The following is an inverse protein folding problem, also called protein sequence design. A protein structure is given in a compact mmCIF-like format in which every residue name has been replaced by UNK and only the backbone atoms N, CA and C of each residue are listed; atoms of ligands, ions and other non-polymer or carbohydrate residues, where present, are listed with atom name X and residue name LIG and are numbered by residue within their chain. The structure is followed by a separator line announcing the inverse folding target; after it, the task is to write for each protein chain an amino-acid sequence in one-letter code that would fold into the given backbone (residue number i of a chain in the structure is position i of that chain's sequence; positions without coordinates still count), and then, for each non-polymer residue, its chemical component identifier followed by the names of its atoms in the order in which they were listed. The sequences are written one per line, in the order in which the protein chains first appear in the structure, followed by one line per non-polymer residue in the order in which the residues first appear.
data_IF_585357727455
#
_entry.id   IF_585357727455
#
_cell.length_a   1.000
_cell.length_b   1.000
_cell.length_c   1.000
_cell.angle_alpha   90.00
_cell.angle_beta   90.00
_cell.angle_gamma   90.00
#
_symmetry.space_group_name_H-M   'P 1'
#
loop_
_entity.id
_entity.type
_entity.pdbx_description
1 polymer ?
#
# COMPACT_ATOMS: atom_id res chain seq x y z
N UNK A 1 -61.39 -0.58 -8.83
CA UNK A 1 -61.32 0.41 -9.05
C UNK A 1 -59.55 0.57 -8.62
N UNK A 2 -58.94 1.53 -9.60
CA UNK A 2 -57.40 1.60 -9.68
C UNK A 2 -56.44 2.00 -9.19
N UNK A 3 -54.88 1.74 -9.51
CA UNK A 3 -54.02 2.53 -9.93
C UNK A 3 -53.80 3.99 -9.12
N UNK A 4 -52.43 4.19 -8.38
CA UNK A 4 -51.91 4.96 -8.80
C UNK A 4 -50.52 5.06 -7.21
N UNK A 5 -48.99 5.28 -8.51
CA UNK A 5 -47.61 5.54 -7.61
C UNK A 5 -47.48 6.68 -7.16
N UNK A 6 -46.36 7.19 -6.33
CA UNK A 6 -45.99 8.10 -6.05
C UNK A 6 -46.83 9.01 -5.21
N UNK A 7 -45.89 9.95 -4.23
CA UNK A 7 -44.85 10.42 -4.34
C UNK A 7 -43.47 10.14 -3.31
N UNK A 8 -42.08 10.28 -3.58
CA UNK A 8 -41.18 10.31 -2.71
C UNK A 8 -40.64 11.70 -2.00
N UNK A 9 -41.26 11.88 -0.71
CA UNK A 9 -40.71 13.27 -0.20
C UNK A 9 -39.52 13.32 0.47
N UNK A 10 -38.57 13.72 0.17
CA UNK A 10 -37.29 14.15 0.02
C UNK A 10 -36.80 14.67 1.71
N UNK A 11 -35.67 15.46 2.04
CA UNK A 11 -34.79 14.58 2.96
C UNK A 11 -34.97 15.64 3.87
N UNK A 12 -34.79 15.06 5.19
CA UNK A 12 -34.72 15.98 6.50
C UNK A 12 -32.98 17.08 6.78
N UNK A 13 -32.81 17.67 5.71
CA UNK A 13 -31.79 18.43 6.00
C UNK A 13 -32.05 19.72 5.93
N UNK A 14 -32.33 20.55 6.79
CA UNK A 14 -32.16 21.90 6.88
C UNK A 14 -32.35 22.80 8.20
N UNK A 15 -32.66 22.04 9.01
CA UNK A 15 -33.02 22.39 10.81
C UNK A 15 -31.62 22.20 10.63
N UNK A 16 -30.32 21.64 10.75
CA UNK A 16 -29.06 21.34 11.72
C UNK A 16 -27.80 22.40 11.54
N UNK A 17 -28.03 23.27 10.53
CA UNK A 17 -26.85 23.96 10.04
C UNK A 17 -27.28 25.57 11.37
N UNK A 18 -28.50 26.03 11.52
CA UNK A 18 -28.77 26.66 12.39
C UNK A 18 -28.41 26.63 13.86
N UNK A 19 -28.59 26.01 14.59
CA UNK A 19 -28.90 25.24 15.58
C UNK A 19 -27.31 25.21 16.18
N UNK A 20 -26.25 24.87 14.90
CA UNK A 20 -24.90 24.59 15.27
C UNK A 20 -24.06 26.22 15.19
N UNK A 21 -24.47 26.96 14.35
CA UNK A 21 -24.00 28.47 14.40
C UNK A 21 -24.25 29.07 15.48
N UNK A 22 -25.84 29.26 15.73
CA UNK A 22 -26.06 29.46 17.45
C UNK A 22 -25.36 29.05 18.52
N UNK A 23 -25.15 27.94 18.50
CA UNK A 23 -24.09 27.42 19.66
C UNK A 23 -22.71 27.74 19.84
N UNK A 24 -21.93 27.82 18.60
CA UNK A 24 -20.53 27.97 18.22
C UNK A 24 -20.00 29.42 18.31
N UNK A 25 -20.91 30.31 17.54
CA UNK A 25 -20.92 31.33 17.34
C UNK A 25 -21.89 32.94 17.34
N UNK A 26 -22.78 33.18 19.05
CA UNK A 26 -23.91 33.39 19.62
C UNK A 26 -23.89 35.14 19.39
N UNK A 27 -22.32 35.37 19.01
CA UNK A 27 -22.08 36.90 18.77
C UNK A 27 -22.22 37.31 17.08
N UNK A 28 -22.39 36.36 16.42
CA UNK A 28 -21.53 36.69 14.90
C UNK A 28 -23.17 37.62 14.39
N UNK A 29 -22.75 38.66 13.53
CA UNK A 29 -23.58 39.59 12.94
C UNK A 29 -23.99 38.78 11.45
N UNK A 30 -25.26 39.48 10.89
CA UNK A 30 -26.30 38.43 10.02
C UNK A 30 -25.41 38.51 8.35
N UNK A 31 -24.16 39.25 8.42
CA UNK A 31 -22.86 39.40 7.27
C UNK A 31 -22.31 38.72 7.62
N UNK A 32 -21.56 37.87 9.28
CA UNK A 32 -20.50 37.34 9.28
C UNK A 32 -21.40 35.53 9.26
N UNK A 33 -22.75 35.62 9.52
CA UNK A 33 -23.42 33.90 9.42
C UNK A 33 -23.53 33.74 8.11
N UNK A 34 -23.41 35.13 6.94
CA UNK A 34 -23.31 34.57 5.58
C UNK A 34 -21.95 33.85 4.95
N UNK A 35 -21.30 35.09 5.54
CA UNK A 35 -19.72 34.77 5.26
C UNK A 35 -19.46 33.09 5.85
N UNK A 36 -19.57 32.80 7.49
CA UNK A 36 -19.93 31.25 7.54
C UNK A 36 -20.06 30.57 7.13
N UNK A 37 -21.73 30.33 5.99
CA UNK A 37 -22.51 29.43 5.37
C UNK A 37 -21.56 29.25 4.31
N UNK A 38 -21.12 30.42 3.45
CA UNK A 38 -20.35 30.33 1.96
C UNK A 38 -18.70 29.55 2.70
N UNK A 39 -18.52 29.86 4.04
CA UNK A 39 -17.38 28.97 4.30
C UNK A 39 -17.21 27.53 4.58
N UNK A 40 -18.38 27.40 5.08
CA UNK A 40 -18.69 25.96 5.51
C UNK A 40 -18.89 25.24 4.30
N UNK A 41 -19.57 25.70 3.55
CA UNK A 41 -20.37 25.14 1.87
C UNK A 41 -19.36 24.90 1.22
N UNK A 42 -17.82 25.50 1.12
CA UNK A 42 -16.70 25.68 0.37
C UNK A 42 -15.82 24.85 1.35
N UNK A 43 -16.17 24.47 2.40
CA UNK A 43 -14.89 23.76 3.28
C UNK A 43 -15.60 22.05 2.98
N UNK A 44 -17.03 22.23 3.31
CA UNK A 44 -17.83 20.61 2.97
C UNK A 44 -17.05 19.96 1.50
N UNK A 45 -17.16 21.01 0.53
CA UNK A 45 -17.05 20.48 -0.61
C UNK A 45 -15.42 19.86 -1.02
N UNK A 46 -14.51 20.95 -0.64
CA UNK A 46 -13.46 20.41 -0.30
C UNK A 46 -12.69 19.20 0.15
N UNK A 47 -13.52 18.92 1.72
CA UNK A 47 -13.24 17.45 2.58
C UNK A 47 -13.93 16.50 1.88
N UNK A 48 -15.15 16.68 0.96
CA UNK A 48 -15.93 15.54 0.92
C UNK A 48 -14.50 15.04 -0.86
N UNK A 49 -14.25 15.86 -1.35
CA UNK A 49 -13.48 15.49 -2.77
C UNK A 49 -12.55 15.12 -2.46
N UNK A 50 -12.00 15.14 -1.31
CA UNK A 50 -11.06 14.08 -0.95
C UNK A 50 -11.19 12.88 -0.32
N UNK A 51 -12.42 12.25 -0.20
CA UNK A 51 -13.29 11.30 0.80
C UNK A 51 -13.04 9.86 -0.31
N UNK A 52 -12.25 9.80 -1.63
CA UNK A 52 -12.77 8.98 -2.91
C UNK A 52 -11.39 8.29 -2.84
N UNK A 53 -11.06 7.29 -2.20
CA UNK A 53 -10.37 5.67 -2.59
C UNK A 53 -8.74 6.64 -2.72
N UNK A 54 -7.96 6.97 -2.25
CA UNK A 54 -6.37 7.05 -1.96
C UNK A 54 -5.61 6.36 -1.07
N UNK A 55 -6.16 5.01 -0.40
CA UNK A 55 -5.04 3.98 0.41
C UNK A 55 -3.88 4.08 -0.67
N UNK A 56 -2.95 4.91 -0.01
CA UNK A 56 -1.29 4.35 -0.21
C UNK A 56 -1.02 3.79 0.10
N UNK A 57 -0.68 2.29 -0.28
CA UNK A 57 0.33 1.52 0.34
C UNK A 57 1.81 1.74 -0.15
N UNK A 58 2.67 0.99 1.04
CA UNK A 58 4.14 1.09 1.23
C UNK A 58 4.56 0.01 0.21
N UNK A 59 4.98 -0.13 -0.10
CA UNK A 59 6.34 -0.79 -0.99
C UNK A 59 7.71 -0.66 -1.26
N UNK A 60 8.65 -1.79 -0.52
CA UNK A 60 10.12 -1.76 -0.87
C UNK A 60 10.66 -1.70 -2.31
N UNK A 61 11.06 -0.71 -2.71
CA UNK A 61 11.64 -0.86 -4.16
C UNK A 61 12.98 -1.36 -4.04
N UNK A 62 13.06 -3.14 -4.59
CA UNK A 62 14.38 -3.59 -5.62
C UNK A 62 14.62 -3.66 -6.44
N UNK A 63 15.90 -3.92 -7.01
CA UNK A 63 16.58 -3.91 -8.10
C UNK A 63 16.74 -5.03 -8.24
N UNK A 64 16.41 -6.09 -9.65
CA UNK A 64 16.94 -7.19 -10.19
C UNK A 64 16.88 -6.89 -11.76
N UNK A 65 18.32 -7.24 -12.03
CA UNK A 65 18.79 -6.62 -13.32
C UNK A 65 18.40 -5.56 -13.77
N UNK A 66 17.18 -5.42 -14.46
CA UNK A 66 17.14 -3.96 -14.99
C UNK A 66 15.97 -3.15 -15.00
N UNK A 67 15.12 -4.14 -13.84
CA UNK A 67 14.12 -3.68 -13.50
C UNK A 67 13.44 -3.33 -11.98
N UNK A 68 13.13 -2.13 -12.03
CA UNK A 68 12.63 -2.03 -10.37
C UNK A 68 11.50 -2.83 -9.98
N UNK A 69 11.28 -3.41 -8.43
CA UNK A 69 10.15 -4.05 -8.27
C UNK A 69 10.10 -3.58 -6.49
N UNK A 70 8.09 -3.46 -6.62
CA UNK A 70 7.83 -3.30 -5.49
C UNK A 70 7.49 -4.56 -4.96
N UNK A 71 7.79 -4.33 -3.57
CA UNK A 71 7.21 -5.53 -2.71
C UNK A 71 6.48 -4.98 -1.50
N UNK A 72 5.26 -5.33 -1.15
CA UNK A 72 4.49 -4.84 -0.43
C UNK A 72 5.53 -4.70 0.97
N UNK A 73 5.01 -3.48 1.88
CA UNK A 73 5.47 -3.65 3.16
C UNK A 73 5.87 -4.60 4.26
N UNK A 74 3.96 -4.97 3.56
CA UNK A 74 3.05 -5.85 4.82
C UNK A 74 3.64 -7.31 5.06
N UNK A 75 4.46 -7.94 3.78
CA UNK A 75 5.13 -8.95 3.26
C UNK A 75 6.32 -9.42 4.45
N UNK A 76 7.06 -8.15 4.38
CA UNK A 76 8.76 -7.44 5.02
C UNK A 76 9.05 -7.82 6.26
N UNK A 77 9.97 -8.84 6.78
CA UNK A 77 10.44 -9.29 7.98
C UNK A 77 11.49 -8.20 8.48
N UNK A 78 12.59 -8.65 7.63
CA UNK A 78 14.04 -7.81 7.40
C UNK A 78 14.78 -7.76 6.39
N UNK A 79 15.39 -6.60 6.28
CA UNK A 79 16.68 -6.68 5.15
C UNK A 79 17.73 -6.73 5.57
N UNK A 80 19.05 -7.20 4.71
CA UNK A 80 20.06 -7.12 5.31
C UNK A 80 21.15 -7.82 4.06
N UNK A 81 22.36 -7.64 4.35
CA UNK A 81 23.17 -7.71 3.22
C UNK A 81 23.74 -9.17 2.91
N UNK A 82 23.54 -10.10 1.85
CA UNK A 82 23.74 -11.47 1.59
C UNK A 82 24.95 -12.03 2.09
N UNK A 83 25.89 -11.48 1.85
CA UNK A 83 27.34 -11.35 2.56
C UNK A 83 27.43 -11.83 3.75
N UNK A 84 26.10 -11.39 4.89
CA UNK A 84 26.65 -12.15 6.44
C UNK A 84 26.02 -13.33 6.65
N UNK A 85 25.25 -13.56 5.49
CA UNK A 85 25.37 -15.44 5.93
C UNK A 85 26.06 -16.05 4.90
N UNK A 86 26.20 -17.11 5.34
CA UNK A 86 27.13 -18.35 4.67
C UNK A 86 25.88 -19.20 3.51
N UNK A 87 25.20 -18.53 2.40
CA UNK A 87 24.35 -19.39 1.65
C UNK A 87 24.72 -20.85 1.59
N UNK A 88 24.43 -21.92 2.10
CA UNK A 88 24.17 -23.38 1.69
C UNK A 88 23.80 -23.79 0.66
N UNK A 89 24.64 -25.02 -0.12
CA UNK A 89 23.37 -25.44 -1.23
C UNK A 89 22.45 -26.43 -0.57
N UNK A 90 21.22 -26.35 -1.48
CA UNK A 90 19.82 -27.35 -0.70
C UNK A 90 20.15 -28.07 -2.06
N UNK A 91 20.01 -29.28 -1.68
CA UNK A 91 20.04 -30.75 -2.13
C UNK A 91 19.18 -30.89 -3.10
N UNK A 92 18.95 -31.22 -4.22
CA UNK A 92 17.64 -31.49 -5.31
C UNK A 92 16.87 -30.17 -5.58
N UNK A 93 17.47 -28.92 -5.25
CA UNK A 93 16.90 -28.17 -5.15
C UNK A 93 16.26 -27.47 -6.93
N UNK A 94 15.22 -26.76 -7.00
CA UNK A 94 14.83 -25.77 -8.26
C UNK A 94 16.16 -25.08 -8.70
N UNK A 95 16.25 -24.77 -9.93
CA UNK A 95 17.07 -23.67 -10.17
C UNK A 95 16.92 -22.16 -9.10
N UNK A 96 15.98 -22.00 -9.16
CA UNK A 96 15.14 -20.77 -8.22
C UNK A 96 15.72 -20.42 -7.32
N UNK A 97 16.21 -21.59 -6.33
CA UNK A 97 16.51 -21.44 -4.71
C UNK A 97 18.21 -21.50 -5.29
N UNK A 98 18.81 -20.48 -4.61
CA UNK A 98 20.33 -20.26 -4.75
C UNK A 98 20.69 -21.28 -3.33
N UNK A 99 20.14 -21.67 -2.44
CA UNK A 99 20.38 -21.96 -1.30
C UNK A 99 18.98 -21.83 0.05
N UNK A 100 19.87 -22.00 1.20
CA UNK A 100 19.63 -22.04 2.48
C UNK A 100 20.60 -21.09 3.06
N UNK A 101 20.24 -20.05 4.01
CA UNK A 101 20.92 -19.27 5.06
C UNK A 101 20.31 -20.08 6.61
N UNK A 102 20.90 -19.37 7.56
CA UNK A 102 20.61 -19.30 8.67
C UNK A 102 20.30 -17.75 9.49
N UNK A 103 19.25 -17.31 9.24
CA UNK A 103 18.74 -16.60 9.99
C UNK A 103 18.21 -15.99 11.29
N UNK A 104 18.66 -15.48 12.16
CA UNK A 104 18.64 -15.55 13.62
C UNK A 104 17.79 -17.24 14.50
N UNK A 105 18.55 -18.03 14.06
CA UNK A 105 18.24 -19.82 14.69
C UNK A 105 17.17 -20.17 13.68
N UNK A 106 16.85 -19.97 12.51
CA UNK A 106 15.93 -19.94 11.53
C UNK A 106 16.58 -20.53 10.21
N UNK A 107 16.37 -21.71 9.97
CA UNK A 107 16.82 -22.03 8.24
C UNK A 107 15.87 -21.54 7.32
N UNK A 108 16.38 -20.24 6.48
CA UNK A 108 15.25 -19.83 5.10
C UNK A 108 16.30 -20.34 4.28
N UNK A 109 15.03 -21.01 2.97
CA UNK A 109 15.37 -20.96 1.79
C UNK A 109 15.45 -19.40 0.82
N UNK A 110 16.92 -19.44 0.54
CA UNK A 110 16.64 -18.08 -0.35
C UNK A 110 16.59 -18.42 -1.96
N UNK A 111 15.67 -17.14 -2.30
CA UNK A 111 15.14 -17.35 -3.77
C UNK A 111 15.62 -16.41 -4.51
N UNK A 112 15.98 -16.54 -6.03
CA UNK A 112 16.51 -15.87 -6.88
C UNK A 112 15.19 -15.45 -7.88
N UNK A 113 14.27 -14.06 -7.72
CA UNK A 113 13.28 -13.77 -8.87
C UNK A 113 13.47 -13.48 -10.02
N UNK A 114 14.66 -12.99 -10.53
CA UNK A 114 14.95 -12.56 -11.79
C UNK A 114 15.20 -13.85 -12.66
N UNK A 115 14.90 -14.91 -12.40
CA UNK A 115 15.22 -16.24 -13.15
C UNK A 115 13.91 -16.75 -13.40
N UNK A 116 13.02 -16.59 -12.66
CA UNK A 116 11.73 -16.76 -12.45
C UNK A 116 10.44 -15.92 -12.94
N UNK A 117 10.99 -14.56 -12.68
CA UNK A 117 10.31 -13.33 -13.63
C UNK A 117 11.30 -13.05 -15.27
N UNK A 118 12.35 -14.47 -15.28
CA UNK A 118 12.92 -13.43 -17.44
C UNK A 118 13.73 -12.38 -17.21
N UNK A 119 13.86 -12.28 -15.98
CA UNK A 119 14.92 -10.38 -16.33
C UNK A 119 16.36 -11.02 -16.51
N UNK A 120 16.65 -9.80 -17.21
CA UNK A 120 17.67 -10.18 -18.12
C UNK A 120 18.26 -8.42 -17.91
N UNK A 121 20.20 -8.18 -17.56
CA UNK A 121 20.86 -9.43 -17.08
C UNK A 121 20.61 -9.80 -15.80
N UNK A 122 21.10 -11.10 -15.44
CA UNK A 122 21.03 -11.92 -13.83
C UNK A 122 22.60 -11.20 -13.40
N UNK A 123 22.10 -10.74 -12.42
CA UNK A 123 23.03 -9.37 -11.55
C UNK A 123 23.69 -10.32 -10.27
N UNK A 124 24.77 -10.01 -9.81
CA UNK A 124 25.05 -10.88 -8.54
C UNK A 124 24.13 -9.84 -7.16
N UNK A 125 23.80 -11.07 -6.49
CA UNK A 125 22.96 -10.77 -5.45
C UNK A 125 24.16 -10.39 -4.40
N UNK A 126 23.66 -8.86 -3.85
CA UNK A 126 24.37 -7.88 -2.70
C UNK A 126 23.45 -8.51 -1.44
N UNK A 127 21.87 -8.05 -1.76
CA UNK A 127 20.92 -7.88 -0.24
C UNK A 127 20.18 -9.02 -0.25
N UNK A 128 19.61 -9.29 0.72
CA UNK A 128 18.53 -10.39 1.19
C UNK A 128 16.98 -9.84 1.77
N UNK A 129 16.01 -9.56 1.36
CA UNK A 129 14.75 -9.50 1.62
C UNK A 129 13.67 -10.49 2.24
N UNK A 130 13.90 -10.52 3.56
CA UNK A 130 13.64 -11.88 4.30
C UNK A 130 11.84 -11.27 4.18
N UNK A 131 10.91 -12.14 3.89
CA UNK A 131 9.22 -12.25 3.63
C UNK A 131 8.99 -13.44 4.25
N UNK A 132 7.47 -12.89 4.69
CA UNK A 132 6.38 -13.96 5.35
C UNK A 132 5.39 -14.11 4.31
N UNK A 133 4.99 -14.68 3.97
CA UNK A 133 3.79 -15.11 3.21
C UNK A 133 3.08 -16.12 3.98
N UNK A 134 1.80 -15.94 4.83
CA UNK A 134 1.23 -16.73 5.91
C UNK A 134 2.18 -17.27 7.16
N UNK A 135 2.01 -18.23 6.96
CA UNK A 135 3.48 -19.25 7.57
C UNK A 135 4.61 -19.21 7.36
N UNK A 136 4.93 -19.10 5.80
CA UNK A 136 6.17 -19.50 5.26
C UNK A 136 7.35 -17.97 5.11
N UNK A 137 8.48 -18.32 5.87
CA UNK A 137 9.37 -17.53 5.51
C UNK A 137 10.46 -17.84 4.65
N UNK A 138 10.71 -17.12 3.74
CA UNK A 138 11.85 -17.14 2.86
C UNK A 138 12.91 -15.94 2.81
N UNK A 139 13.89 -16.03 2.39
CA UNK A 139 14.90 -14.52 1.79
C UNK A 139 14.65 -14.81 -0.02
N UNK A 140 14.33 -13.46 0.08
CA UNK A 140 14.59 -13.04 -1.94
C UNK A 140 15.81 -12.52 -1.84
N UNK A 141 17.06 -12.73 -2.48
CA UNK A 141 18.01 -12.70 -2.91
C UNK A 141 18.44 -11.40 -4.55
N UNK A 142 18.84 -10.56 -4.11
CA UNK A 142 18.75 -9.07 -4.64
C UNK A 142 19.42 -7.94 -4.71
N UNK A 143 19.40 -7.87 -6.23
CA UNK A 143 21.06 -7.18 -6.57
C UNK A 143 20.98 -5.39 -5.80
N UNK A 144 19.72 -4.85 -5.68
CA UNK A 144 20.18 -3.83 -4.57
C UNK A 144 18.44 -3.67 -3.85
N UNK A 145 18.46 -2.64 -3.15
CA UNK A 145 17.74 -2.48 -1.99
C UNK A 145 17.36 -1.28 -2.31
N UNK A 146 16.37 -0.15 -2.81
CA UNK A 146 16.46 1.05 -2.84
C UNK A 146 15.98 2.16 -1.54
N UNK A 147 14.76 2.05 -1.68
CA UNK A 147 13.67 2.99 -0.88
C UNK A 147 12.15 2.75 -0.61
N UNK A 148 11.56 3.18 -0.04
CA UNK A 148 9.74 3.12 0.30
C UNK A 148 9.62 4.32 -0.57
N UNK A 149 8.78 3.38 -1.34
CA UNK A 149 7.58 4.16 -1.51
C UNK A 149 5.88 3.76 -1.10
N UNK A 150 5.26 5.00 -0.96
CA UNK A 150 3.36 4.95 -1.02
C UNK A 150 3.32 5.23 -1.94
N UNK A 151 2.39 4.38 -2.54
CA UNK A 151 1.96 4.40 -3.95
C UNK A 151 0.04 4.72 -3.38
N UNK A 152 -0.83 4.98 -4.69
CA UNK A 152 -2.07 4.64 -4.78
C UNK A 152 -2.18 3.95 -4.99
N UNK A 153 -3.32 2.82 -4.86
CA UNK A 153 -3.91 1.40 -5.35
C UNK A 153 -4.58 1.56 -6.24
N UNK A 154 -4.41 2.60 -6.96
CA UNK A 154 -5.02 2.47 -8.57
C UNK A 154 -3.90 2.74 -9.76
N UNK A 155 -2.35 3.20 -8.83
CA UNK A 155 -1.40 2.91 -9.63
C UNK A 155 -0.87 1.78 -9.90
N UNK A 156 -1.12 0.75 -8.96
CA UNK A 156 -0.36 -0.76 -9.25
C UNK A 156 -0.92 -1.18 -9.72
N UNK A 157 -0.13 -2.33 -10.94
CA UNK A 157 -0.20 -3.08 -11.47
C UNK A 157 0.15 -4.65 -10.78
N UNK A 158 -0.44 -5.39 -10.59
CA UNK A 158 -0.20 -6.62 -9.76
C UNK A 158 0.63 -7.88 -10.88
N UNK A 159 2.09 -8.24 -10.11
CA UNK A 159 2.48 -9.12 -11.17
C UNK A 159 2.03 -10.75 -10.26
N UNK A 160 1.50 -11.33 -11.44
CA UNK A 160 1.02 -12.92 -10.46
C UNK A 160 2.05 -13.86 -10.79
N UNK A 161 2.99 -14.23 -10.37
CA UNK A 161 3.76 -15.12 -10.53
C UNK A 161 2.73 -16.85 -10.51
N UNK A 162 2.67 -17.28 -11.50
CA UNK A 162 2.01 -18.77 -11.40
C UNK A 162 2.20 -19.63 -11.23
#
# INVERSE_FOLDING_TARGET
MPFAALDNESPIIAGAESDFISRCCPQATVDEQATFATRATQLKTSVIQAQSTDREEGFLVIQIGTESIGLPLELIVDVDTLDRFMLSPVPVAPPAILGQINWRGEILPVVELGGILQILPVLPRQEVVIIQIGDIKLGIGVDRIFDVLYLPMAKLMRYHCR
#
